data_IF_745840006729
#
_entry.id   IF_745840006729
#
_cell.length_a   1.000
_cell.length_b   1.000
_cell.length_c   1.000
_cell.angle_alpha   90.00
_cell.angle_beta   90.00
_cell.angle_gamma   90.00
#
_symmetry.space_group_name_H-M   'P 1'
#
loop_
_entity.id
_entity.type
_entity.pdbx_description
1 polymer ?
#
# COMPACT_ATOMS: atom_id res chain seq x y z
N UNK A 1 -33.37 14.90 29.42
CA UNK A 1 -34.10 15.29 28.63
C UNK A 1 -33.25 14.80 26.89
N UNK A 2 -33.90 14.90 26.01
CA UNK A 2 -33.84 15.37 24.94
C UNK A 2 -33.56 16.77 24.46
N UNK A 3 -32.61 17.17 23.55
CA UNK A 3 -32.50 18.32 23.29
C UNK A 3 -33.27 19.03 22.07
N UNK A 4 -34.01 20.08 22.47
CA UNK A 4 -34.84 20.76 21.69
C UNK A 4 -34.27 21.01 20.01
N UNK A 5 -32.68 20.52 19.79
CA UNK A 5 -32.52 20.32 18.23
C UNK A 5 -32.65 18.77 18.25
N UNK A 6 -32.90 18.32 19.21
CA UNK A 6 -32.85 16.66 18.60
C UNK A 6 -34.05 16.39 18.22
N UNK A 7 -34.96 16.94 19.33
CA UNK A 7 -36.39 16.61 18.65
C UNK A 7 -37.00 17.47 17.53
N UNK A 8 -36.18 18.44 17.13
CA UNK A 8 -36.47 19.21 15.48
C UNK A 8 -35.90 18.33 14.67
N UNK A 9 -34.81 17.45 14.51
CA UNK A 9 -34.16 16.57 13.59
C UNK A 9 -35.15 15.50 13.76
N UNK A 10 -35.57 14.58 15.00
CA UNK A 10 -36.49 13.65 14.73
C UNK A 10 -37.90 13.78 14.40
N UNK A 11 -38.35 14.90 14.34
CA UNK A 11 -39.84 15.07 13.31
C UNK A 11 -39.63 15.23 12.22
N UNK A 12 -38.03 15.82 11.67
CA UNK A 12 -37.92 15.98 10.27
C UNK A 12 -37.61 14.88 10.01
N UNK A 13 -36.92 14.00 10.35
CA UNK A 13 -36.23 12.63 9.74
C UNK A 13 -37.47 11.37 9.78
N UNK A 14 -38.66 11.41 10.97
CA UNK A 14 -39.68 11.36 10.36
C UNK A 14 -40.62 11.30 9.45
N UNK A 15 -40.58 12.94 8.92
CA UNK A 15 -41.58 13.34 7.67
C UNK A 15 -41.04 12.60 6.43
N UNK A 16 -39.49 12.73 6.87
CA UNK A 16 -38.44 12.62 5.56
C UNK A 16 -38.70 11.13 5.38
N UNK A 17 -38.54 10.12 6.37
CA UNK A 17 -39.10 8.62 6.15
C UNK A 17 -40.44 8.08 5.24
N UNK A 18 -41.48 9.33 6.51
CA UNK A 18 -42.83 8.85 5.79
C UNK A 18 -43.18 9.38 4.09
N UNK A 19 -42.18 10.64 3.72
CA UNK A 19 -42.65 10.54 2.42
C UNK A 19 -41.88 9.71 1.41
N UNK A 20 -40.95 9.11 1.71
CA UNK A 20 -40.19 8.21 0.82
C UNK A 20 -41.01 6.82 0.88
N UNK A 21 -41.54 6.23 2.08
CA UNK A 21 -42.49 5.33 1.92
C UNK A 21 -43.37 5.34 0.79
N UNK A 22 -44.23 6.74 1.38
CA UNK A 22 -45.40 7.03 0.68
C UNK A 22 -45.18 7.25 -0.67
N UNK A 23 -44.23 8.15 -1.61
CA UNK A 23 -43.77 7.77 -2.46
C UNK A 23 -43.88 6.83 -3.25
N UNK A 24 -43.25 5.25 -2.45
CA UNK A 24 -43.17 4.25 -2.78
C UNK A 24 -44.50 3.20 -2.91
N UNK A 25 -45.00 3.64 -2.18
CA UNK A 25 -46.38 2.96 -1.68
C UNK A 25 -47.46 3.19 -2.89
N UNK A 26 -47.15 4.71 -3.56
CA UNK A 26 -48.40 5.13 -4.37
C UNK A 26 -47.18 6.37 -5.50
N UNK A 27 -46.00 5.41 -6.22
CA UNK A 27 -45.41 6.43 -7.30
C UNK A 27 -45.97 6.91 -8.49
N UNK A 28 -47.17 6.85 -8.66
CA UNK A 28 -47.62 7.15 -9.95
C UNK A 28 -48.15 8.43 -9.28
N UNK A 29 -49.01 8.51 -7.99
CA UNK A 29 -49.89 9.84 -7.45
C UNK A 29 -48.74 10.85 -7.03
N UNK A 30 -47.18 10.34 -6.86
CA UNK A 30 -46.19 10.99 -6.33
C UNK A 30 -45.86 11.93 -7.38
N UNK A 31 -45.66 10.95 -8.67
CA UNK A 31 -45.54 11.60 -10.44
C UNK A 31 -45.86 12.65 -10.61
N UNK A 32 -47.29 12.01 -10.73
CA UNK A 32 -48.35 13.58 -11.07
C UNK A 32 -48.40 14.65 -10.07
N UNK A 33 -48.15 14.92 -8.80
CA UNK A 33 -48.16 15.75 -7.94
C UNK A 33 -46.83 16.81 -8.26
N UNK A 34 -45.70 16.24 -8.41
CA UNK A 34 -44.30 16.44 -9.35
C UNK A 34 -44.33 17.36 -10.79
N UNK A 35 -45.68 16.97 -11.08
CA UNK A 35 -45.81 17.09 -12.86
C UNK A 35 -44.35 16.71 -13.56
N UNK A 36 -43.90 15.25 -13.28
CA UNK A 36 -43.54 14.73 -13.94
C UNK A 36 -43.45 14.23 -15.37
N UNK A 37 -42.67 13.37 -15.98
CA UNK A 37 -43.09 12.40 -17.13
C UNK A 37 -43.03 11.47 -16.56
N UNK A 38 -43.93 10.29 -16.99
CA UNK A 38 -43.89 8.71 -16.80
C UNK A 38 -42.21 8.09 -17.20
N UNK A 39 -41.71 8.63 -17.45
CA UNK A 39 -40.16 7.94 -17.83
C UNK A 39 -39.62 8.42 -16.30
N UNK A 40 -39.79 9.38 -15.54
CA UNK A 40 -39.05 9.48 -14.51
C UNK A 40 -39.60 8.74 -13.40
N UNK A 41 -40.23 7.82 -13.42
CA UNK A 41 -40.75 6.60 -12.58
C UNK A 41 -39.73 6.38 -11.95
N UNK A 42 -38.00 5.40 -12.96
CA UNK A 42 -37.21 4.91 -11.96
C UNK A 42 -36.38 5.49 -11.12
N UNK A 43 -36.32 6.83 -11.75
CA UNK A 43 -35.47 7.77 -10.83
C UNK A 43 -36.53 8.21 -9.19
N UNK A 44 -37.76 8.64 -9.51
CA UNK A 44 -38.30 8.47 -8.60
C UNK A 44 -38.51 7.80 -7.52
N UNK A 45 -38.27 6.60 -7.89
CA UNK A 45 -38.19 5.57 -6.73
C UNK A 45 -36.77 5.53 -5.93
N UNK A 46 -35.85 5.41 -6.97
CA UNK A 46 -34.41 5.25 -6.45
C UNK A 46 -34.27 6.87 -5.57
N UNK A 47 -34.91 8.25 -5.84
CA UNK A 47 -35.12 9.38 -4.53
C UNK A 47 -35.53 8.89 -3.43
N UNK A 48 -36.71 8.21 -3.32
CA UNK A 48 -37.48 7.69 -2.63
C UNK A 48 -36.87 7.13 -1.84
N UNK A 49 -36.15 6.09 -1.83
CA UNK A 49 -35.22 4.83 -1.00
C UNK A 49 -34.11 5.74 -0.49
N UNK A 50 -33.12 7.07 -1.52
CA UNK A 50 -32.54 7.87 -0.55
C UNK A 50 -33.24 8.81 0.58
N UNK A 51 -34.11 9.12 0.37
CA UNK A 51 -35.49 9.84 1.16
C UNK A 51 -35.91 9.03 2.57
N UNK A 52 -35.50 7.63 2.67
CA UNK A 52 -35.94 6.92 3.75
C UNK A 52 -35.00 6.96 4.62
N UNK A 53 -33.21 6.37 3.61
CA UNK A 53 -32.35 6.37 4.08
C UNK A 53 -31.92 7.93 4.85
N UNK A 54 -31.97 9.04 4.43
CA UNK A 54 -31.71 10.18 5.39
C UNK A 54 -33.01 10.15 6.34
N UNK A 55 -33.98 10.09 6.07
CA UNK A 55 -35.24 10.04 7.50
C UNK A 55 -34.46 9.08 8.40
N UNK A 56 -33.80 7.77 8.50
CA UNK A 56 -33.33 6.77 9.45
C UNK A 56 -32.06 7.45 9.77
N UNK A 57 -31.09 8.13 9.19
CA UNK A 57 -29.68 8.67 9.68
C UNK A 57 -30.37 10.31 10.57
N UNK A 58 -31.33 11.16 10.08
CA UNK A 58 -31.66 11.97 10.97
C UNK A 58 -32.79 11.57 12.49
N UNK A 59 -33.20 10.48 12.82
CA UNK A 59 -33.85 9.82 13.44
C UNK A 59 -32.54 9.34 14.35
N UNK A 60 -31.59 8.60 13.75
CA UNK A 60 -30.58 8.49 14.20
C UNK A 60 -29.57 8.96 15.41
N UNK A 61 -29.52 9.97 14.37
CA UNK A 61 -28.40 11.28 15.05
C UNK A 61 -29.35 12.43 16.00
N UNK A 62 -30.65 12.18 16.06
CA UNK A 62 -31.17 12.68 17.09
C UNK A 62 -31.16 11.93 18.31
N UNK A 63 -31.48 10.68 18.20
CA UNK A 63 -31.45 9.66 19.17
C UNK A 63 -29.81 9.72 19.64
N UNK A 64 -29.00 10.28 19.05
CA UNK A 64 -27.45 10.24 19.46
C UNK A 64 -26.80 11.48 20.03
N UNK A 65 -28.00 12.21 19.77
CA UNK A 65 -28.04 14.34 20.16
C UNK A 65 -26.25 14.57 19.33
N UNK A 66 -26.14 14.09 17.99
CA UNK A 66 -25.27 14.54 17.11
C UNK A 66 -24.92 15.96 16.83
N UNK A 67 -24.51 16.60 17.40
CA UNK A 67 -24.45 18.32 16.97
C UNK A 67 -23.82 18.84 15.97
N UNK A 68 -22.69 17.83 15.74
CA UNK A 68 -21.88 17.74 13.98
C UNK A 68 -23.04 17.60 13.06
N UNK A 69 -23.56 16.49 12.96
CA UNK A 69 -24.97 16.18 12.53
C UNK A 69 -25.96 17.34 12.12
N UNK A 70 -26.51 17.70 13.23
CA UNK A 70 -27.70 18.65 13.49
C UNK A 70 -26.99 20.41 12.50
N UNK A 71 -25.66 20.89 12.71
CA UNK A 71 -24.89 21.71 12.18
C UNK A 71 -24.79 21.37 10.45
N UNK A 72 -24.44 19.88 10.22
CA UNK A 72 -24.93 20.08 8.59
C UNK A 72 -25.73 19.90 8.38
N UNK A 73 -26.99 19.27 8.95
CA UNK A 73 -28.38 19.65 8.24
C UNK A 73 -28.87 21.14 7.75
N UNK A 74 -27.90 22.13 8.25
CA UNK A 74 -28.25 23.39 7.94
C UNK A 74 -27.62 23.53 6.40
N UNK A 75 -27.07 22.66 5.42
CA UNK A 75 -26.71 22.75 4.57
C UNK A 75 -28.15 22.29 3.41
N UNK A 76 -29.24 22.38 3.97
CA UNK A 76 -30.43 21.93 3.71
C UNK A 76 -30.91 23.15 3.14
N UNK A 77 -30.45 24.43 3.76
CA UNK A 77 -30.69 25.94 2.70
C UNK A 77 -30.31 25.93 1.37
N UNK A 78 -29.68 25.17 1.21
CA UNK A 78 -28.50 24.61 -0.25
C UNK A 78 -30.00 23.62 -0.78
N UNK A 79 -30.83 22.84 -0.69
CA UNK A 79 -31.63 22.08 -1.21
C UNK A 79 -32.61 22.64 -1.46
N UNK A 80 -33.32 23.75 0.07
CA UNK A 80 -34.34 24.93 -0.41
C UNK A 80 -34.53 25.65 -1.66
N UNK A 81 -33.14 26.24 -1.71
CA UNK A 81 -32.70 26.94 -2.99
C UNK A 81 -32.93 26.45 -4.63
N UNK A 82 -32.40 25.41 -4.30
CA UNK A 82 -32.29 24.14 -5.25
C UNK A 82 -33.78 23.98 -5.76
N UNK A 83 -34.84 24.00 -5.27
CA UNK A 83 -36.38 23.34 -5.28
C UNK A 83 -37.15 24.35 -5.37
N UNK A 84 -36.40 25.77 -5.33
CA UNK A 84 -36.87 27.05 -5.51
C UNK A 84 -36.93 27.24 -7.14
N UNK A 85 -35.49 26.88 -7.60
CA UNK A 85 -35.88 27.54 -8.93
C UNK A 85 -35.84 26.41 -9.78
N UNK A 86 -36.52 25.14 -9.64
CA UNK A 86 -37.13 23.84 -10.01
C UNK A 86 -38.68 24.71 -10.45
N UNK A 87 -39.00 25.64 -9.86
CA UNK A 87 -40.60 25.70 -10.22
C UNK A 87 -41.29 25.36 -9.27
N UNK A 88 -43.21 26.09 -10.09
CA UNK A 88 -43.79 26.18 -9.07
C UNK A 88 -44.52 24.57 -8.25
N UNK A 89 -44.28 23.61 -8.74
CA UNK A 89 -43.98 22.50 -8.17
C UNK A 89 -43.78 21.57 -7.10
N UNK A 90 -42.35 22.63 -7.00
CA UNK A 90 -41.21 21.67 -5.89
C UNK A 90 -41.09 23.00 -4.76
N UNK A 91 -41.98 24.57 -5.19
CA UNK A 91 -42.27 25.43 -3.96
C UNK A 91 -42.44 24.80 -2.62
N UNK A 92 -42.87 24.04 -2.80
CA UNK A 92 -43.82 23.37 -0.93
C UNK A 92 -42.63 22.66 -0.43
N UNK A 93 -42.00 21.78 -1.26
CA UNK A 93 -40.33 21.21 -0.72
C UNK A 93 -40.00 22.30 -0.07
N UNK A 94 -39.15 23.00 -1.04
CA UNK A 94 -38.51 24.06 -0.80
C UNK A 94 -38.99 25.04 0.30
N UNK A 95 -40.04 25.52 1.25
CA UNK A 95 -40.42 26.07 2.12
C UNK A 95 -40.43 24.89 3.15
N UNK A 96 -40.47 24.00 2.91
CA UNK A 96 -40.62 22.58 4.51
C UNK A 96 -39.00 22.63 4.48
N UNK A 97 -37.75 22.62 3.38
CA UNK A 97 -36.49 22.86 3.88
C UNK A 97 -36.09 23.74 4.34
N UNK A 98 -36.59 24.77 4.09
CA UNK A 98 -35.83 26.35 4.28
C UNK A 98 -36.54 26.49 6.08
N UNK A 99 -37.75 26.12 6.46
CA UNK A 99 -38.40 26.16 7.33
C UNK A 99 -37.57 25.32 8.51
N UNK A 100 -37.48 23.81 7.77
CA UNK A 100 -37.27 23.26 8.68
C UNK A 100 -35.41 23.53 9.41
N UNK A 101 -34.93 23.76 8.23
CA UNK A 101 -33.45 24.46 8.20
C UNK A 101 -32.98 25.30 9.32
N UNK A 102 -34.13 26.33 9.18
CA UNK A 102 -33.97 27.34 10.13
C UNK A 102 -34.79 27.14 11.54
N UNK A 103 -35.58 26.68 11.95
CA UNK A 103 -35.99 26.05 12.91
C UNK A 103 -35.25 25.24 13.60
N UNK A 104 -33.99 24.12 12.84
CA UNK A 104 -32.85 23.63 13.42
C UNK A 104 -31.59 24.80 13.77
N UNK A 105 -31.66 25.71 13.26
CA UNK A 105 -30.27 26.54 13.51
C UNK A 105 -31.05 27.47 14.51
N UNK A 106 -32.49 27.95 14.45
CA UNK A 106 -32.91 28.27 15.86
C UNK A 106 -32.63 27.83 17.36
N UNK A 107 -33.18 26.42 16.93
CA UNK A 107 -32.92 25.66 18.19
C UNK A 107 -31.08 25.55 18.76
N UNK A 108 -30.43 25.09 17.54
CA UNK A 108 -29.02 25.54 17.78
C UNK A 108 -28.60 26.86 18.41
N UNK A 109 -28.87 28.26 18.34
CA UNK A 109 -28.52 28.86 18.09
C UNK A 109 -29.38 29.19 20.21
N UNK A 110 -30.56 29.10 19.78
CA UNK A 110 -31.09 28.68 21.62
C UNK A 110 -30.32 28.07 22.57
N UNK A 111 -29.82 27.25 21.80
CA UNK A 111 -29.35 25.77 22.84
C UNK A 111 -27.80 26.49 22.62
N UNK A 112 -27.32 26.94 22.32
CA UNK A 112 -25.74 27.67 22.04
C UNK A 112 -26.13 28.92 23.20
N UNK A 113 -27.23 29.48 23.29
CA UNK A 113 -27.24 31.10 24.10
C UNK A 113 -27.49 30.82 25.19
N UNK A 114 -28.32 29.54 25.79
CA UNK A 114 -28.94 29.05 27.22
C UNK A 114 -27.57 27.82 27.57
N UNK A 115 -26.86 27.37 26.80
CA UNK A 115 -26.66 26.47 27.39
C UNK A 115 -24.82 27.31 28.05
N UNK A 116 -24.62 28.27 27.90
CA UNK A 116 -23.65 29.02 28.55
C UNK A 116 -23.22 28.84 29.65
N UNK A 117 -23.99 28.28 30.83
CA UNK A 117 -23.77 28.01 31.88
C UNK A 117 -23.27 26.50 32.62
N UNK A 118 -23.38 25.80 31.45
CA UNK A 118 -22.70 24.19 31.14
C UNK A 118 -21.81 24.19 30.04
N UNK A 119 -20.27 24.38 30.46
CA UNK A 119 -19.16 24.19 29.46
C UNK A 119 -19.58 23.78 27.99
N UNK A 120 -19.18 24.64 27.20
CA UNK A 120 -18.55 24.78 25.62
C UNK A 120 -17.83 24.07 25.33
N UNK A 121 -17.42 22.75 25.29
CA UNK A 121 -16.25 22.37 24.15
C UNK A 121 -16.78 22.33 23.03
N UNK A 122 -15.65 22.93 21.97
CA UNK A 122 -15.56 23.12 20.71
C UNK A 122 -14.90 21.73 20.36
N UNK A 123 -15.43 21.01 20.00
CA UNK A 123 -14.97 19.57 19.29
C UNK A 123 -15.61 18.83 18.69
N UNK A 124 -15.14 18.46 16.73
CA UNK A 124 -16.20 18.30 16.27
C UNK A 124 -15.64 16.34 16.34
N UNK A 125 -16.62 15.61 16.76
CA UNK A 125 -16.51 14.38 17.70
C UNK A 125 -17.81 13.40 17.48
N UNK A 126 -18.01 12.58 16.73
CA UNK A 126 -19.24 11.79 17.13
C UNK A 126 -18.41 10.25 16.83
N UNK A 127 -17.05 10.16 16.07
CA UNK A 127 -16.38 8.61 16.05
C UNK A 127 -15.37 8.92 16.77
N UNK A 128 -15.09 9.62 17.65
CA UNK A 128 -14.29 9.91 18.69
C UNK A 128 -13.92 9.23 20.13
N UNK A 129 -15.75 9.76 20.53
CA UNK A 129 -15.86 9.63 22.01
C UNK A 129 -15.64 8.20 22.22
N UNK A 130 -15.62 6.89 21.73
CA UNK A 130 -15.57 5.94 22.06
C UNK A 130 -14.20 5.39 21.94
N UNK A 131 -12.98 6.12 21.55
CA UNK A 131 -11.71 5.77 21.81
C UNK A 131 -10.92 6.82 22.91
N UNK A 132 -11.79 7.83 23.36
CA UNK A 132 -10.74 9.05 24.27
C UNK A 132 -11.42 8.47 25.52
N UNK A 133 -12.18 7.64 25.87
CA UNK A 133 -13.01 7.25 27.12
C UNK A 133 -11.95 5.72 27.69
N UNK A 134 -11.40 5.11 26.45
CA UNK A 134 -10.79 4.00 26.67
C UNK A 134 -9.08 4.73 27.07
N UNK A 135 -8.59 3.32 28.10
CA UNK A 135 -7.21 4.16 28.56
C UNK A 135 -6.33 4.24 27.54
N UNK A 136 -5.63 5.45 27.72
CA UNK A 136 -4.47 5.76 26.72
C UNK A 136 -3.71 3.94 25.97
N UNK A 137 -3.53 3.46 27.06
CA UNK A 137 -2.60 2.36 26.67
C UNK A 137 -3.62 1.21 26.00
N UNK A 138 -4.55 0.93 26.15
CA UNK A 138 -5.44 0.22 24.93
C UNK A 138 -5.82 1.20 24.05
N UNK A 139 -5.72 2.27 23.74
CA UNK A 139 -5.86 2.94 22.52
C UNK A 139 -4.32 3.13 21.63
N UNK A 140 -3.41 3.10 22.08
CA UNK A 140 -2.12 3.16 21.90
C UNK A 140 -2.06 1.73 21.34
N UNK A 141 -2.35 0.67 21.74
CA UNK A 141 -2.67 -1.15 21.16
C UNK A 141 -3.44 -1.14 20.23
N UNK A 142 -4.58 -0.65 20.22
CA UNK A 142 -5.83 -0.53 19.22
C UNK A 142 -5.21 0.41 17.95
N UNK A 143 -3.94 1.86 17.51
CA UNK A 143 -3.27 2.40 17.09
C UNK A 143 -2.45 1.65 16.39
N UNK A 144 -1.40 0.78 17.15
CA UNK A 144 -0.16 0.08 17.02
C UNK A 144 -1.27 -1.24 15.98
N UNK A 145 -1.91 -2.13 16.56
CA UNK A 145 -2.73 -2.99 15.39
C UNK A 145 -3.25 -2.21 14.52
N UNK A 146 -4.29 -1.34 14.66
CA UNK A 146 -4.70 -0.73 12.82
C UNK A 146 -3.61 -0.19 11.79
N UNK A 147 -2.56 0.17 12.41
CA UNK A 147 -1.48 0.82 11.70
C UNK A 147 -0.65 -0.51 10.56
N UNK A 148 -0.52 -1.24 11.82
CA UNK A 148 0.43 -2.94 11.81
C UNK A 148 -0.66 -4.01 10.77
N UNK A 149 -2.14 -3.96 10.81
CA UNK A 149 -2.81 -5.18 10.03
C UNK A 149 -2.65 -4.74 8.64
N UNK A 150 -2.30 -6.30 8.28
CA UNK A 150 -1.79 -6.35 6.83
C UNK A 150 -2.36 -5.98 5.62
N UNK A 151 -1.81 -5.33 4.94
CA UNK A 151 -2.90 -4.81 3.59
C UNK A 151 -3.61 -6.10 3.05
N UNK A 152 -5.11 -6.46 2.59
CA UNK A 152 -6.00 -7.24 1.99
C UNK A 152 -4.98 -7.39 0.76
N UNK A 153 -3.94 -8.38 0.23
CA UNK A 153 -3.45 -8.43 -0.96
C UNK A 153 -4.17 -8.10 -2.11
N UNK A 154 -4.16 -7.07 -3.24
CA UNK A 154 -5.12 -6.72 -4.09
C UNK A 154 -4.62 -7.73 -5.44
N UNK A 155 -5.47 -7.90 -6.62
CA UNK A 155 -5.29 -8.67 -7.65
C UNK A 155 -4.24 -7.38 -8.81
N UNK A 156 -3.65 -8.14 -9.86
CA UNK A 156 -3.38 -7.14 -10.90
C UNK A 156 -4.07 -6.02 -11.51
N UNK A 157 -5.52 -6.31 -12.19
CA UNK A 157 -6.70 -5.64 -12.35
C UNK A 157 -7.01 -4.52 -11.86
N UNK A 158 -7.41 -4.64 -10.40
CA UNK A 158 -7.73 -3.63 -9.45
C UNK A 158 -6.30 -2.50 -9.09
N UNK A 159 -5.10 -3.13 -9.58
CA UNK A 159 -3.81 -2.15 -9.11
C UNK A 159 -2.93 -1.87 -10.08
N UNK A 160 -3.12 -1.83 -11.20
CA UNK A 160 -3.12 -1.35 -12.38
C UNK A 160 -2.48 0.31 -12.11
N UNK A 161 -3.83 1.07 -12.29
CA UNK A 161 -3.42 2.55 -12.01
C UNK A 161 -2.51 2.83 -10.75
N UNK A 162 -2.37 4.15 -11.64
CA UNK A 162 -1.29 4.75 -11.01
C UNK A 162 0.15 3.93 -10.78
N UNK A 163 0.60 2.91 -11.04
CA UNK A 163 1.55 2.46 -11.51
C UNK A 163 2.52 3.20 -12.20
N UNK A 164 4.05 3.58 -11.55
CA UNK A 164 5.28 4.21 -12.19
C UNK A 164 6.05 2.55 -12.82
N UNK A 165 6.83 2.74 -13.76
CA UNK A 165 7.71 1.74 -14.23
C UNK A 165 8.95 2.67 -13.44
N UNK A 166 10.17 1.25 -12.39
CA UNK A 166 11.12 1.78 -12.30
C UNK A 166 11.95 1.58 -13.22
N UNK A 167 12.75 0.49 -13.09
CA UNK A 167 13.45 0.19 -14.46
C UNK A 167 12.98 -1.54 -14.40
N UNK A 168 13.52 -1.75 -15.91
CA UNK A 168 13.74 -3.53 -16.54
C UNK A 168 12.65 -3.94 -15.40
N UNK A 169 11.47 -3.48 -16.20
CA UNK A 169 9.63 -4.51 -15.72
C UNK A 169 9.88 -4.34 -14.03
N UNK A 170 9.97 -3.75 -13.50
CA UNK A 170 9.70 -3.43 -11.93
C UNK A 170 9.30 -2.06 -12.25
N UNK A 171 7.38 -2.14 -11.81
CA UNK A 171 5.97 -1.05 -11.54
C UNK A 171 6.04 -1.02 -10.07
N UNK A 172 5.90 -0.16 -9.68
CA UNK A 172 5.67 0.76 -8.05
C UNK A 172 4.64 1.37 -8.63
N UNK A 173 3.65 1.16 -7.18
CA UNK A 173 2.28 1.61 -6.80
C UNK A 173 2.73 2.71 -5.34
N UNK A 174 2.74 3.94 -5.58
CA UNK A 174 2.79 4.76 -4.30
C UNK A 174 2.31 3.90 -2.67
N UNK A 175 2.82 4.07 -1.98
CA UNK A 175 2.68 3.33 -1.08
C UNK A 175 1.14 4.41 0.17
N UNK A 176 0.46 3.88 0.39
CA UNK A 176 -0.52 4.60 1.31
C UNK A 176 -0.01 4.59 2.95
N UNK A 177 0.16 5.95 3.07
CA UNK A 177 0.64 6.04 4.84
C UNK A 177 -0.90 5.97 5.67
N UNK A 178 -1.03 4.50 5.84
CA UNK A 178 -1.93 4.29 6.93
C UNK A 178 -2.39 4.56 8.33
N UNK A 179 -1.17 5.58 9.13
CA UNK A 179 -1.73 6.14 9.70
C UNK A 179 -2.12 7.75 9.78
N UNK A 180 -2.41 8.24 8.36
CA UNK A 180 -2.83 9.24 8.05
C UNK A 180 -3.98 9.68 8.61
N UNK A 181 -4.93 8.90 8.16
CA UNK A 181 -6.54 8.98 9.11
C UNK A 181 -6.27 9.32 10.45
N UNK A 182 -5.70 8.56 10.90
CA UNK A 182 -5.02 8.54 12.83
C UNK A 182 -4.52 9.98 12.76
N UNK A 183 -3.81 10.48 12.43
CA UNK A 183 -2.51 11.58 12.71
C UNK A 183 -3.51 12.73 12.11
N UNK A 184 -4.96 12.70 11.35
CA UNK A 184 -5.37 14.03 11.31
C UNK A 184 -6.69 14.32 12.51
N UNK A 185 -7.31 13.02 13.22
CA UNK A 185 -7.98 13.17 14.07
C UNK A 185 -8.20 14.13 14.55
N UNK A 186 -7.39 14.54 15.64
CA UNK A 186 -7.12 15.57 16.91
C UNK A 186 -5.69 15.66 17.71
N UNK A 187 -4.93 16.42 18.10
CA UNK A 187 -4.08 16.67 18.54
C UNK A 187 -3.48 15.78 19.53
N UNK A 188 -4.78 15.00 20.28
CA UNK A 188 -4.15 13.50 21.10
C UNK A 188 -4.04 12.64 20.61
N UNK A 189 -4.72 12.20 19.44
CA UNK A 189 -4.21 10.80 18.85
C UNK A 189 -3.34 11.38 17.88
N UNK A 190 -2.98 12.59 17.28
CA UNK A 190 -1.49 12.80 17.11
C UNK A 190 -0.38 12.74 17.80
N UNK A 191 -0.51 12.92 19.01
CA UNK A 191 0.85 12.86 20.25
C UNK A 191 0.95 11.35 20.25
N UNK A 192 -0.55 10.84 20.70
CA UNK A 192 -0.32 9.11 20.77
C UNK A 192 0.21 8.21 19.50
N UNK A 193 -0.48 8.68 18.38
CA UNK A 193 0.14 7.65 17.07
C UNK A 193 1.65 8.11 17.07
N UNK A 194 2.05 8.84 16.99
CA UNK A 194 3.24 9.55 17.02
C UNK A 194 4.50 8.78 17.93
N UNK A 195 3.50 8.73 18.91
CA UNK A 195 4.05 7.99 19.92
C UNK A 195 4.36 6.56 19.49
N UNK A 196 3.31 6.13 19.29
CA UNK A 196 3.14 4.72 18.39
C UNK A 196 4.25 4.47 17.77
N UNK A 197 3.96 5.14 16.61
CA UNK A 197 4.88 5.23 15.42
C UNK A 197 6.17 5.22 15.91
N UNK A 198 7.00 5.95 16.71
CA UNK A 198 7.99 6.21 17.77
C UNK A 198 8.89 4.67 18.09
N UNK A 199 7.63 3.42 18.22
CA UNK A 199 8.18 2.74 19.36
C UNK A 199 8.14 1.39 18.38
N UNK A 200 7.22 1.43 17.04
CA UNK A 200 7.06 0.40 16.13
C UNK A 200 8.78 -0.02 15.62
N UNK A 201 9.31 -1.32 15.46
CA UNK A 201 10.44 -1.92 14.80
C UNK A 201 10.95 -1.29 13.42
N UNK A 202 11.98 -0.80 12.83
CA UNK A 202 11.97 -0.39 11.28
C UNK A 202 11.88 -1.86 10.80
N UNK A 203 10.76 -2.46 10.62
CA UNK A 203 10.37 -3.58 9.72
C UNK A 203 9.43 -3.14 8.59
N UNK A 204 9.96 -3.39 7.76
CA UNK A 204 8.52 -3.01 6.35
C UNK A 204 8.13 -4.85 5.77
N UNK A 205 7.13 -4.37 5.17
CA UNK A 205 6.41 -5.49 4.27
C UNK A 205 6.09 -4.93 2.54
N UNK A 206 6.72 -6.02 1.72
CA UNK A 206 6.23 -5.90 0.37
C UNK A 206 5.68 -6.81 -0.05
N UNK A 207 4.71 -6.55 -1.10
CA UNK A 207 3.68 -7.44 -2.21
C UNK A 207 4.51 -7.24 -2.70
N UNK A 208 4.69 -8.70 -3.75
CA UNK A 208 5.45 -8.25 -5.25
C UNK A 208 4.15 -9.24 -5.65
N UNK A 209 4.02 -9.36 -6.94
CA UNK A 209 3.32 -9.84 -8.00
C UNK A 209 4.07 -10.24 -9.12
N UNK A 210 4.10 -10.86 -9.36
CA UNK A 210 4.92 -11.80 -10.57
C UNK A 210 3.56 -11.89 -11.53
N UNK A 211 3.68 -11.12 -12.39
CA UNK A 211 2.66 -10.88 -13.24
C UNK A 211 3.30 -11.33 -14.38
N UNK A 212 2.99 -12.58 -15.10
CA UNK A 212 3.61 -13.71 -16.48
C UNK A 212 4.01 -12.36 -17.63
N UNK A 213 4.67 -12.17 -18.13
CA UNK A 213 5.45 -11.04 -19.44
C UNK A 213 4.65 -9.66 -18.95
N UNK A 214 4.49 -9.28 -17.84
CA UNK A 214 3.74 -8.14 -17.40
C UNK A 214 4.30 -7.11 -16.00
N UNK A 215 5.55 -8.10 -15.64
CA UNK A 215 6.76 -7.13 -14.93
C UNK A 215 6.41 -7.89 -13.62
N UNK A 216 7.36 -7.21 -12.52
CA UNK A 216 7.46 -7.50 -11.02
C UNK A 216 6.24 -6.03 -10.65
N UNK A 217 5.00 -5.99 -9.64
CA UNK A 217 4.64 -5.09 -9.48
C UNK A 217 4.77 -5.20 -8.29
N UNK A 218 4.96 -4.18 -7.52
CA UNK A 218 5.43 -4.21 -5.91
C UNK A 218 4.51 -3.08 -5.70
N UNK A 219 3.79 -3.72 -4.12
CA UNK A 219 2.90 -2.50 -3.58
C UNK A 219 3.95 -2.95 -2.21
N UNK A 220 4.13 -1.68 -1.49
CA UNK A 220 4.38 -1.68 -0.44
C UNK A 220 3.43 -1.24 0.97
N UNK A 221 3.52 -2.20 2.02
CA UNK A 221 3.28 -1.42 3.21
C UNK A 221 3.67 -0.96 4.92
N UNK A 222 3.18 -0.12 4.50
CA UNK A 222 4.71 0.99 4.93
C UNK A 222 4.01 1.63 6.30
N UNK A 223 4.06 1.14 7.68
CA UNK A 223 3.13 1.34 9.06
C UNK A 223 4.06 3.14 9.67
N UNK A 224 4.97 3.26 9.33
CA UNK A 224 5.85 3.98 9.37
C UNK A 224 6.76 4.46 8.66
N UNK A 225 6.97 5.58 8.52
CA UNK A 225 8.20 6.33 7.53
C UNK A 225 9.70 5.91 8.33
N UNK A 226 11.14 5.29 7.31
CA UNK A 226 12.17 4.91 7.95
C UNK A 226 12.43 6.26 8.78
N UNK A 227 12.68 6.10 10.13
CA UNK A 227 12.83 7.28 10.90
C UNK A 227 14.42 6.84 10.97
N UNK A 228 15.16 6.12 10.23
CA UNK A 228 16.77 5.94 9.96
C UNK A 228 17.19 5.23 9.06
N UNK A 229 18.37 5.52 8.78
CA UNK A 229 19.11 4.72 7.07
C UNK A 229 19.15 2.75 7.51
N UNK A 230 19.25 2.71 8.80
CA UNK A 230 18.90 1.53 9.07
C UNK A 230 17.54 0.19 9.07
N UNK A 231 17.35 -0.20 8.15
CA UNK A 231 16.36 -0.84 8.57
C UNK A 231 16.45 -2.69 9.13
N UNK A 232 15.69 -2.83 10.08
CA UNK A 232 15.82 -4.22 10.88
C UNK A 232 15.56 -5.28 10.23
N UNK A 233 14.50 -5.14 9.66
CA UNK A 233 13.77 -6.25 8.30
C UNK A 233 13.08 -5.84 7.08
N UNK A 234 13.59 -5.97 6.20
CA UNK A 234 11.83 -6.48 5.13
C UNK A 234 11.57 -7.93 4.49
N UNK A 235 10.17 -7.83 5.05
CA UNK A 235 9.51 -8.95 4.33
C UNK A 235 9.04 -9.05 3.18
N UNK A 236 9.09 -10.02 1.92
CA UNK A 236 8.74 -9.94 1.00
C UNK A 236 7.84 -11.05 0.43
N UNK A 237 6.64 -11.30 0.51
CA UNK A 237 5.73 -11.89 -0.16
C UNK A 237 5.79 -11.49 -1.98
N UNK A 238 6.18 -13.03 -2.79
CA UNK A 238 5.94 -12.72 -3.93
C UNK A 238 4.49 -13.73 -4.23
N UNK A 239 3.70 -13.22 -5.17
CA UNK A 239 2.46 -14.17 -5.28
C UNK A 239 2.57 -14.36 -7.40
N UNK A 240 2.11 -15.39 -7.74
CA UNK A 240 2.69 -15.69 -8.93
C UNK A 240 1.28 -14.96 -9.44
N UNK A 241 0.95 -14.41 -10.87
CA UNK A 241 -0.32 -14.04 -11.71
C UNK A 241 -0.60 -14.39 -13.10
N UNK A 242 -1.42 -15.05 -13.62
CA UNK A 242 -1.39 -15.18 -15.47
C UNK A 242 -1.95 -13.23 -15.25
N UNK A 243 -1.95 -13.03 -16.54
CA UNK A 243 -2.47 -11.73 -17.05
C UNK A 243 -3.95 -11.89 -17.47
N UNK A 244 -4.17 -11.24 -16.96
CA UNK A 244 -5.98 -10.86 -17.26
C UNK A 244 -6.10 -10.16 -18.74
N UNK A 245 -6.92 -10.27 -19.47
CA UNK A 245 -7.45 -9.50 -20.43
C UNK A 245 -7.44 -8.06 -20.27
N UNK A 246 -7.55 -7.72 -19.04
CA UNK A 246 -7.97 -6.16 -18.83
C UNK A 246 -6.87 -5.37 -18.26
N UNK A 247 -5.74 -6.14 -18.30
CA UNK A 247 -4.20 -5.77 -18.00
C UNK A 247 -4.12 -4.43 -19.38
N UNK A 248 -3.36 -3.61 -19.22
CA UNK A 248 -3.17 -2.47 -19.97
C UNK A 248 -1.82 -2.69 -20.45
N UNK A 249 -1.85 -2.85 -21.83
CA UNK A 249 -0.49 -3.26 -22.88
C UNK A 249 0.72 -2.66 -22.16
N UNK A 250 1.01 -1.30 -21.86
CA UNK A 250 1.96 -0.95 -21.84
C UNK A 250 2.91 -1.82 -20.70
N UNK A 251 2.47 -3.06 -19.67
CA UNK A 251 3.25 -3.50 -19.01
C UNK A 251 3.59 -4.42 -19.65
N UNK A 252 2.96 -4.95 -20.95
CA UNK A 252 3.66 -5.80 -21.67
C UNK A 252 4.92 -6.18 -22.10
N UNK A 253 5.38 -7.42 -22.07
CA UNK A 253 7.03 -7.67 -22.13
C UNK A 253 7.90 -6.89 -21.29
N UNK A 254 7.59 -6.57 -20.33
CA UNK A 254 8.70 -5.64 -19.24
C UNK A 254 9.44 -6.57 -18.47
N UNK A 255 9.10 -8.16 -18.46
CA UNK A 255 9.72 -8.59 -18.19
C UNK A 255 10.20 -10.04 -19.01
N UNK A 256 11.50 -10.03 -19.51
CA UNK A 256 12.06 -10.86 -20.39
C UNK A 256 12.97 -12.13 -19.65
N UNK A 257 12.80 -13.67 -19.66
CA UNK A 257 13.21 -14.54 -19.55
C UNK A 257 14.20 -15.54 -20.77
N UNK A 258 14.47 -14.28 -21.56
CA UNK A 258 15.44 -14.62 -22.82
C UNK A 258 16.77 -14.68 -22.48
N UNK A 259 17.69 -15.77 -22.89
CA UNK A 259 18.81 -15.43 -22.43
C UNK A 259 19.52 -14.72 -23.35
N UNK A 260 20.79 -13.47 -23.52
CA UNK A 260 21.39 -12.74 -24.13
C UNK A 260 22.41 -13.22 -24.70
N UNK A 261 23.31 -12.39 -25.44
CA UNK A 261 24.89 -13.07 -26.15
C UNK A 261 25.84 -13.60 -24.91
N UNK A 262 25.66 -13.89 -23.83
CA UNK A 262 26.80 -14.44 -22.73
C UNK A 262 26.59 -13.81 -21.37
N UNK A 263 25.08 -13.35 -21.22
CA UNK A 263 25.07 -11.75 -19.75
C UNK A 263 23.50 -12.98 -19.38
N UNK A 264 23.30 -13.03 -18.22
CA UNK A 264 22.19 -13.38 -17.38
C UNK A 264 20.72 -12.97 -18.06
N UNK A 265 19.89 -14.02 -17.75
CA UNK A 265 18.39 -13.22 -18.55
C UNK A 265 18.14 -11.87 -18.12
N UNK A 266 16.97 -11.38 -18.50
CA UNK A 266 16.77 -9.91 -18.69
C UNK A 266 15.90 -9.75 -17.14
N UNK A 267 15.44 -10.74 -17.22
CA UNK A 267 14.60 -10.98 -15.28
C UNK A 267 15.10 -10.64 -14.30
N UNK A 268 16.69 -11.39 -14.20
CA UNK A 268 17.41 -11.45 -13.44
C UNK A 268 17.38 -10.26 -13.07
N UNK A 269 18.01 -9.44 -13.74
CA UNK A 269 17.89 -7.60 -13.53
C UNK A 269 16.72 -7.37 -13.17
N UNK A 270 15.33 -7.41 -13.19
CA UNK A 270 14.43 -7.54 -12.49
C UNK A 270 14.00 -7.71 -11.33
N UNK A 271 14.97 -8.55 -10.55
CA UNK A 271 14.91 -9.01 -9.01
C UNK A 271 16.40 -8.21 -8.49
N UNK A 272 16.88 -8.27 -8.80
CA UNK A 272 18.05 -7.40 -9.02
C UNK A 272 17.90 -5.63 -8.37
N UNK A 273 16.49 -5.30 -9.42
CA UNK A 273 16.47 -4.36 -9.38
C UNK A 273 15.34 -3.93 -8.09
N UNK A 274 14.76 -5.05 -7.72
CA UNK A 274 14.29 -4.80 -6.60
C UNK A 274 14.84 -4.72 -5.38
N UNK A 275 16.41 -5.27 -5.24
CA UNK A 275 17.07 -5.45 -3.66
C UNK A 275 18.17 -3.90 -4.13
N UNK A 276 18.38 -3.41 -5.27
CA UNK A 276 18.84 -1.85 -5.44
C UNK A 276 18.02 -0.92 -5.47
N UNK A 277 16.58 -0.93 -5.48
CA UNK A 277 15.58 0.20 -5.34
C UNK A 277 15.54 0.43 -4.02
N UNK A 278 15.64 -0.96 -3.09
CA UNK A 278 15.06 -0.73 -1.65
C UNK A 278 16.14 -0.44 -1.00
N UNK A 279 17.83 -0.61 -1.50
CA UNK A 279 18.88 -0.25 -0.93
C UNK A 279 19.07 1.44 -1.36
N UNK A 280 18.54 1.92 -2.30
CA UNK A 280 18.82 3.67 -2.76
C UNK A 280 18.12 4.16 -2.25
N UNK A 281 16.48 4.08 -2.71
CA UNK A 281 15.26 4.68 -2.78
C UNK A 281 14.60 4.23 -1.48
N UNK A 282 14.66 2.86 -0.45
CA UNK A 282 14.26 2.64 0.48
C UNK A 282 12.93 2.00 0.40
N UNK A 283 11.95 1.73 1.45
CA UNK A 283 10.57 1.16 1.55
C UNK A 283 10.10 2.26 1.10
N UNK A 284 9.37 1.53 -0.37
CA UNK A 284 8.00 2.04 -0.86
C UNK A 284 8.75 3.68 -1.82
N UNK A 285 9.72 4.03 -1.81
CA UNK A 285 10.60 4.95 -2.31
C UNK A 285 9.88 6.48 -1.96
N UNK A 286 9.51 6.32 -0.73
CA UNK A 286 9.64 7.51 0.42
C UNK A 286 10.38 8.27 0.85
N UNK A 287 11.61 7.60 0.78
CA UNK A 287 12.86 8.37 1.27
C UNK A 287 13.36 9.24 0.66
N UNK A 288 13.40 8.80 -0.71
CA UNK A 288 14.78 9.43 -1.75
C UNK A 288 14.44 11.05 -1.56
N UNK A 289 13.79 12.04 -1.12
CA UNK A 289 14.10 13.42 -0.93
C UNK A 289 14.27 13.57 0.88
N UNK A 290 14.03 12.44 1.63
CA UNK A 290 14.39 12.77 3.01
C UNK A 290 15.46 12.73 3.84
N UNK A 291 16.20 11.44 3.11
CA UNK A 291 17.49 10.85 3.76
C UNK A 291 18.48 11.21 2.65
N UNK A 292 19.26 12.25 2.41
CA UNK A 292 20.07 12.55 1.46
C UNK A 292 20.90 12.24 0.57
N UNK A 293 20.82 11.49 -0.08
CA UNK A 293 22.03 10.73 -1.30
C UNK A 293 22.21 9.71 -0.24
N UNK A 294 22.21 9.31 0.68
CA UNK A 294 22.67 7.84 0.94
C UNK A 294 21.22 7.10 0.99
N UNK A 295 22.60 5.35 0.95
CA UNK A 295 21.42 4.31 0.54
C UNK A 295 21.44 3.94 2.08
N UNK A 296 20.11 3.04 2.39
CA UNK A 296 19.74 1.92 3.02
C UNK A 296 20.85 1.17 3.42
N UNK A 297 20.50 0.70 4.82
CA UNK A 297 21.39 -0.67 5.53
C UNK A 297 20.38 -1.41 5.92
N UNK A 298 20.18 -2.66 5.00
CA UNK A 298 18.95 -3.47 6.18
C UNK A 298 20.08 -4.66 6.54
N UNK A 299 19.49 -5.02 7.62
CA UNK A 299 19.90 -6.08 8.08
C UNK A 299 19.37 -7.53 7.75
N UNK A 300 18.25 -7.65 7.45
CA UNK A 300 17.55 -8.89 7.29
C UNK A 300 16.24 -8.81 6.24
N UNK A 301 16.51 -9.62 5.05
CA UNK A 301 15.60 -9.48 4.00
C UNK A 301 14.50 -11.39 3.96
N UNK A 302 13.36 -11.21 4.39
CA UNK A 302 12.75 -13.15 4.03
C UNK A 302 12.24 -12.28 2.75
N UNK A 303 12.37 -13.30 1.99
CA UNK A 303 11.24 -13.73 0.53
C UNK A 303 10.70 -15.24 0.45
N UNK A 304 8.72 -15.18 0.86
CA UNK A 304 8.63 -16.33 0.89
C UNK A 304 7.60 -15.66 -0.39
N UNK A 305 7.64 -16.90 -1.57
CA UNK A 305 6.98 -17.10 -2.69
C UNK A 305 5.81 -17.89 -2.51
N UNK A 306 4.65 -17.44 -2.92
CA UNK A 306 3.25 -18.48 -1.98
C UNK A 306 2.82 -19.20 -3.56
N UNK A 307 2.15 -20.19 -3.44
CA UNK A 307 1.21 -21.08 -4.30
C UNK A 307 0.37 -19.47 -5.17
N UNK A 308 0.27 -19.94 -6.12
CA UNK A 308 -0.30 -19.00 -6.68
C UNK A 308 -2.13 -19.15 -6.09
N UNK A 309 -2.70 -17.49 -6.30
CA UNK A 309 -4.46 -17.36 -6.06
C UNK A 309 -5.12 -17.48 -6.81
N UNK A 310 -4.88 -17.04 -8.00
CA UNK A 310 -5.65 -16.70 -9.15
C UNK A 310 -6.60 -17.37 -9.72
N UNK A 311 -6.35 -19.02 -9.31
CA UNK A 311 -6.95 -20.23 -9.67
C UNK A 311 -6.60 -20.81 -11.21
N UNK A 312 -5.44 -20.22 -11.10
CA UNK A 312 -5.19 -20.49 -12.99
C UNK A 312 -3.82 -21.49 -12.94
N UNK A 313 -3.48 -22.76 -14.02
CA UNK A 313 -2.87 -24.00 -13.95
C UNK A 313 -1.18 -23.64 -14.00
N UNK A 314 -1.08 -22.46 -13.97
CA UNK A 314 0.46 -21.71 -14.08
C UNK A 314 1.46 -23.26 -14.66
N UNK A 315 1.25 -23.57 -15.60
CA UNK A 315 2.29 -24.59 -16.08
C UNK A 315 3.51 -24.19 -16.08
N UNK A 316 3.75 -22.80 -16.92
CA UNK A 316 5.12 -22.31 -17.21
C UNK A 316 5.28 -20.77 -16.22
N UNK A 317 6.48 -20.24 -16.12
CA UNK A 317 7.00 -19.07 -15.85
C UNK A 317 7.10 -18.06 -16.89
N UNK A 318 7.93 -18.69 -17.88
CA UNK A 318 8.06 -17.92 -19.23
C UNK A 318 6.84 -17.66 -19.92
N UNK A 319 6.37 -16.83 -20.13
CA UNK A 319 5.25 -16.30 -21.55
C UNK A 319 4.42 -16.98 -20.46
N UNK A 320 2.84 -16.80 -21.74
CA UNK A 320 1.50 -17.29 -21.44
C UNK A 320 1.40 -18.65 -21.79
N UNK A 321 0.88 -19.45 -21.04
CA UNK A 321 0.52 -20.47 -21.22
C UNK A 321 -0.20 -20.94 -22.76
N UNK A 322 -0.81 -19.93 -23.32
CA UNK A 322 -1.44 -19.96 -24.56
C UNK A 322 -0.35 -20.09 -25.71
N UNK A 323 0.97 -19.78 -25.27
CA UNK A 323 1.78 -19.31 -26.73
C UNK A 323 2.44 -20.81 -26.72
N UNK A 324 1.90 -21.65 -27.46
CA UNK A 324 1.92 -22.65 -28.17
C UNK A 324 3.28 -22.87 -29.06
N UNK A 325 4.18 -21.42 -29.59
CA UNK A 325 4.54 -21.85 -30.76
C UNK A 325 6.63 -22.02 -30.26
N UNK A 326 6.73 -22.88 -29.95
CA UNK A 326 7.85 -23.44 -31.23
C UNK A 326 9.20 -22.74 -30.59
N UNK A 327 9.25 -21.99 -30.20
CA UNK A 327 11.12 -21.31 -30.02
C UNK A 327 10.94 -20.61 -28.57
N UNK A 328 10.70 -21.74 -27.35
CA UNK A 328 11.05 -21.14 -26.24
C UNK A 328 12.36 -22.42 -25.36
N UNK A 329 13.01 -22.98 -26.84
CA UNK A 329 14.60 -23.96 -26.31
C UNK A 329 15.31 -22.96 -25.49
N UNK A 330 14.98 -21.90 -25.32
CA UNK A 330 15.91 -20.81 -24.46
C UNK A 330 16.20 -20.45 -23.18
N UNK A 331 15.09 -19.97 -22.80
CA UNK A 331 14.92 -20.36 -21.36
C UNK A 331 15.58 -20.98 -20.53
N UNK A 332 17.22 -20.26 -19.56
CA UNK A 332 17.66 -21.14 -18.62
C UNK A 332 16.58 -21.69 -17.41
N UNK A 333 15.67 -20.86 -16.90
CA UNK A 333 14.40 -21.14 -16.64
C UNK A 333 13.86 -22.74 -16.32
N UNK A 334 14.49 -23.25 -17.28
CA UNK A 334 13.96 -24.96 -17.96
C UNK A 334 15.19 -25.67 -17.76
N UNK A 335 16.75 -25.67 -17.28
CA UNK A 335 18.10 -25.83 -17.55
C UNK A 335 17.83 -26.19 -15.72
N UNK A 336 17.47 -27.10 -14.92
CA UNK A 336 18.04 -28.04 -13.66
C UNK A 336 16.81 -27.67 -12.83
N UNK A 337 15.34 -27.27 -13.16
CA UNK A 337 14.26 -27.64 -12.53
C UNK A 337 13.64 -28.54 -12.92
N UNK A 338 12.93 -29.29 -11.55
CA UNK A 338 12.27 -30.19 -12.16
C UNK A 338 11.06 -29.66 -12.61
N UNK A 339 10.50 -30.58 -14.01
CA UNK A 339 9.01 -30.03 -14.60
C UNK A 339 7.96 -30.11 -14.34
N UNK A 340 8.26 -31.25 -13.39
CA UNK A 340 6.59 -31.02 -11.88
C UNK A 340 6.78 -30.55 -10.49
N UNK A 341 7.79 -29.60 -10.43
CA UNK A 341 8.11 -28.74 -9.48
C UNK A 341 6.71 -27.61 -9.54
N UNK A 342 5.96 -27.15 -8.25
CA UNK A 342 5.27 -26.15 -8.51
C UNK A 342 5.16 -25.06 -8.53
N UNK A 343 4.89 -24.01 -9.26
CA UNK A 343 5.22 -23.02 -9.88
C UNK A 343 6.08 -21.78 -8.97
N UNK A 344 5.36 -21.51 -7.96
CA UNK A 344 6.10 -21.09 -6.29
C UNK A 344 7.44 -21.69 -6.03
N UNK A 345 7.71 -23.02 -6.42
CA UNK A 345 9.05 -23.61 -5.81
C UNK A 345 9.68 -23.30 -7.19
N UNK A 346 9.55 -23.54 -8.31
CA UNK A 346 10.35 -22.97 -9.57
C UNK A 346 10.83 -21.62 -9.78
N UNK A 347 10.10 -20.76 -9.04
CA UNK A 347 10.54 -19.20 -9.43
C UNK A 347 11.13 -19.33 -8.05
N UNK A 348 10.78 -19.86 -6.89
CA UNK A 348 11.90 -19.70 -5.93
C UNK A 348 13.71 -20.40 -6.08
N UNK A 349 13.72 -20.72 -6.72
CA UNK A 349 14.45 -21.88 -7.01
C UNK A 349 15.67 -20.67 -8.41
N UNK A 350 15.08 -20.21 -8.87
CA UNK A 350 15.38 -19.43 -10.07
C UNK A 350 16.12 -18.25 -9.97
N UNK A 351 15.30 -17.72 -8.37
CA UNK A 351 15.75 -16.52 -7.74
C UNK A 351 16.84 -16.88 -7.03
N UNK A 352 16.65 -17.84 -6.48
CA UNK A 352 17.92 -18.33 -5.42
C UNK A 352 19.09 -18.67 -6.26
N UNK A 353 18.65 -19.58 -7.44
CA UNK A 353 20.26 -19.69 -8.26
C UNK A 353 20.88 -18.78 -8.85
N UNK A 354 20.33 -17.44 -9.13
CA UNK A 354 20.43 -16.00 -10.02
C UNK A 354 21.19 -15.69 -9.38
N UNK A 355 20.90 -15.16 -7.51
CA UNK A 355 21.28 -14.29 -6.51
C UNK A 355 22.60 -15.42 -5.85
N UNK A 356 23.01 -16.46 -6.06
CA UNK A 356 23.87 -17.35 -6.23
C UNK A 356 24.91 -16.72 -7.07
N UNK A 357 24.82 -16.52 -8.43
CA UNK A 357 25.76 -16.63 -9.32
C UNK A 357 25.91 -14.93 -8.76
N UNK A 358 24.62 -13.69 -8.88
CA UNK A 358 25.26 -12.34 -8.43
C UNK A 358 25.96 -12.74 -7.12
N UNK A 359 25.96 -12.91 -5.84
CA UNK A 359 26.69 -13.10 -5.33
C UNK A 359 28.50 -14.32 -5.40
N UNK A 360 28.18 -14.79 -6.32
CA UNK A 360 29.60 -15.37 -6.23
C UNK A 360 30.41 -14.61 -7.01
N UNK A 361 30.47 -13.31 -7.35
CA UNK A 361 31.58 -11.77 -7.40
C UNK A 361 32.66 -12.62 -8.35
N UNK A 362 32.04 -13.25 -9.47
CA UNK A 362 32.50 -13.43 -11.30
C UNK A 362 32.73 -11.86 -11.42
N UNK A 363 33.80 -12.02 -13.00
CA UNK A 363 34.21 -10.45 -13.40
C UNK A 363 32.53 -9.91 -13.74
N UNK A 364 31.77 -10.14 -14.09
CA UNK A 364 30.42 -9.90 -14.73
C UNK A 364 29.40 -9.24 -13.33
N UNK A 365 29.78 -10.00 -12.26
CA UNK A 365 28.73 -10.17 -11.07
C UNK A 365 29.44 -9.10 -10.13
N UNK A 366 30.56 -8.61 -10.05
CA UNK A 366 31.94 -7.96 -8.96
C UNK A 366 30.78 -7.00 -8.34
N UNK A 367 30.60 -6.02 -9.26
CA UNK A 367 29.87 -4.60 -8.82
C UNK A 367 28.82 -4.28 -8.24
N UNK A 368 28.12 -5.42 -8.89
CA UNK A 368 26.44 -5.98 -8.01
C UNK A 368 26.54 -6.90 -6.78
N UNK A 369 27.59 -7.63 -6.61
CA UNK A 369 27.80 -8.44 -5.10
C UNK A 369 28.50 -6.93 -4.21
N UNK A 370 29.05 -6.34 -4.86
CA UNK A 370 29.70 -5.32 -3.69
C UNK A 370 28.70 -4.58 -3.12
N UNK A 371 27.83 -4.27 -3.82
CA UNK A 371 26.42 -3.17 -3.77
C UNK A 371 25.53 -3.82 -2.53
N UNK A 372 25.40 -5.12 -2.81
CA UNK A 372 24.63 -6.23 -1.35
C UNK A 372 25.28 -6.12 -0.26
N UNK A 373 26.72 -6.48 -0.65
CA UNK A 373 27.43 -6.88 0.67
C UNK A 373 27.64 -5.59 1.60
N UNK A 374 27.81 -4.51 0.85
CA UNK A 374 27.52 -2.87 1.44
C UNK A 374 26.59 -2.88 2.31
N UNK A 375 25.18 -3.25 1.99
CA UNK A 375 23.73 -2.67 2.29
C UNK A 375 23.19 -3.51 2.71
N UNK A 376 23.38 -5.18 2.99
CA UNK A 376 22.75 -6.24 3.43
C UNK A 376 23.98 -7.12 4.69
N UNK A 377 23.06 -6.85 5.77
CA UNK A 377 24.09 -7.12 6.73
C UNK A 377 24.17 -8.35 6.86
N UNK A 378 23.03 -9.06 7.24
CA UNK A 378 23.18 -10.36 8.27
C UNK A 378 22.81 -11.98 7.08
N UNK A 379 21.29 -11.42 6.64
CA UNK A 379 20.64 -12.52 5.57
C UNK A 379 19.55 -12.10 4.50
N UNK A 380 19.69 -12.88 3.49
CA UNK A 380 18.21 -12.61 2.92
C UNK A 380 17.60 -14.58 2.64
N UNK A 381 16.99 -14.36 3.02
CA UNK A 381 16.18 -15.92 3.42
C UNK A 381 14.68 -16.16 2.24
N UNK A 382 14.90 -17.19 2.03
CA UNK A 382 14.14 -17.59 0.47
C UNK A 382 13.32 -19.07 1.55
N UNK A 383 11.74 -18.27 1.08
CA UNK A 383 10.96 -19.16 1.04
C UNK A 383 9.96 -19.76 0.37
N UNK A 384 9.66 -21.17 0.74
CA UNK A 384 8.46 -21.49 -0.73
C UNK A 384 7.16 -22.06 0.57
N UNK A 385 5.83 -21.08 0.53
CA UNK A 385 4.78 -21.71 1.08
C UNK A 385 5.04 -21.50 2.66
N UNK A 386 5.80 -20.55 2.99
CA UNK A 386 6.35 -20.26 4.60
C UNK A 386 7.62 -21.19 4.79
N UNK A 387 7.73 -22.63 4.18
CA UNK A 387 8.84 -23.35 4.58
C UNK A 387 10.21 -22.65 4.21
N UNK A 388 11.03 -23.00 4.62
CA UNK A 388 12.85 -22.03 4.33
C UNK A 388 13.50 -23.21 3.05
N UNK A 389 13.73 -22.64 2.02
CA UNK A 389 14.37 -23.10 1.07
C UNK A 389 15.66 -23.07 1.07
N UNK A 390 16.43 -22.12 1.04
CA UNK A 390 17.85 -21.38 1.48
C UNK A 390 18.29 -19.77 2.08
N UNK A 391 18.70 -19.99 2.61
CA UNK A 391 19.87 -18.62 3.45
C UNK A 391 20.56 -18.60 3.24
N UNK A 392 20.77 -16.96 2.96
CA UNK A 392 22.20 -16.80 2.18
C UNK A 392 23.24 -15.76 3.05
N UNK A 393 23.56 -16.26 4.13
CA UNK A 393 24.25 -15.43 5.32
C UNK A 393 25.17 -15.08 4.55
N UNK A 394 25.23 -13.39 4.85
CA UNK A 394 26.23 -12.78 4.08
C UNK A 394 27.89 -12.47 4.42
N UNK A 395 27.97 -12.76 5.31
CA UNK A 395 29.25 -12.54 6.05
C UNK A 395 30.22 -14.25 5.57
N UNK A 396 29.21 -15.43 5.32
CA UNK A 396 29.84 -16.49 4.76
C UNK A 396 30.03 -16.40 3.55
N UNK A 397 29.19 -15.64 2.47
CA UNK A 397 29.19 -15.89 1.76
C UNK A 397 30.18 -14.21 0.95
N UNK A 398 30.61 -13.24 1.52
CA UNK A 398 31.75 -12.15 1.65
C UNK A 398 32.96 -13.32 2.08
N UNK A 399 33.13 -14.02 2.57
CA UNK A 399 34.50 -14.85 3.07
C UNK A 399 34.56 -16.16 1.66
N UNK A 400 33.67 -16.62 1.13
CA UNK A 400 33.86 -17.17 -0.09
C UNK A 400 34.28 -16.24 -1.01
N UNK A 401 33.98 -15.23 -1.60
CA UNK A 401 34.39 -14.51 -2.49
C UNK A 401 35.69 -14.87 -2.59
N UNK A 402 36.08 -15.93 -3.25
CA UNK A 402 37.47 -16.10 -3.59
C UNK A 402 38.26 -15.38 -5.14
N UNK A 403 38.24 -13.68 -5.10
CA UNK A 403 38.94 -13.42 -6.52
C UNK A 403 40.23 -13.86 -7.02
N UNK A 404 40.91 -14.84 -6.54
CA UNK A 404 42.57 -15.60 -6.85
C UNK A 404 41.55 -16.55 -8.00
N UNK A 405 40.50 -17.07 -7.71
CA UNK A 405 39.79 -18.27 -8.93
C UNK A 405 39.31 -17.49 -10.56
N UNK A 406 39.48 -15.92 -9.89
CA UNK A 406 39.40 -15.68 -11.35
C UNK A 406 40.53 -15.85 -12.80
N UNK A 407 39.58 -17.28 -13.32
CA UNK A 407 40.62 -17.65 -14.41
C UNK A 407 40.47 -16.23 -15.94
N UNK A 408 41.60 -16.03 -15.72
CA UNK A 408 41.91 -14.85 -16.66
C UNK A 408 43.32 -14.59 -17.42
N UNK A 409 43.60 -13.42 -18.14
CA UNK A 409 44.52 -12.83 -18.56
C UNK A 409 45.43 -11.88 -17.83
N UNK A 410 46.94 -12.49 -17.37
CA UNK A 410 47.04 -11.61 -16.52
C UNK A 410 46.85 -10.10 -15.80
N UNK A 411 46.89 -9.40 -16.93
CA UNK A 411 47.25 -8.04 -16.86
C UNK A 411 45.25 -7.49 -16.22
N UNK A 412 44.81 -7.68 -16.93
CA UNK A 412 43.32 -7.18 -16.04
C UNK A 412 42.98 -7.92 -15.02
N UNK A 413 43.52 -9.53 -14.53
CA UNK A 413 43.30 -9.76 -12.94
C UNK A 413 44.12 -9.17 -11.76
N UNK A 414 44.72 -8.28 -12.36
CA UNK A 414 45.58 -7.99 -11.21
C UNK A 414 45.28 -6.67 -10.74
N UNK A 415 45.16 -5.37 -11.34
CA UNK A 415 43.94 -4.18 -11.36
C UNK A 415 42.71 -4.06 -10.89
N UNK A 416 41.82 -5.49 -11.40
CA UNK A 416 40.51 -5.82 -10.21
C UNK A 416 40.34 -6.54 -9.13
N UNK A 417 41.09 -7.44 -9.37
CA UNK A 417 41.84 -8.41 -8.08
C UNK A 417 42.24 -7.36 -6.73
N UNK A 418 42.86 -6.79 -7.37
CA UNK A 418 43.83 -5.64 -5.94
C UNK A 418 42.28 -4.65 -5.47
N UNK A 419 41.72 -4.33 -6.66
CA UNK A 419 40.34 -3.28 -6.01
C UNK A 419 38.88 -4.06 -5.52
N UNK A 420 38.80 -5.31 -5.60
CA UNK A 420 37.95 -6.12 -5.52
C UNK A 420 38.37 -7.00 -3.58
N UNK A 421 39.51 -7.11 -3.94
CA UNK A 421 40.28 -7.67 -2.92
C UNK A 421 40.31 -5.96 -1.32
N UNK A 422 40.86 -5.29 -1.68
CA UNK A 422 40.71 -3.79 -0.72
C UNK A 422 39.32 -3.75 -0.22
N UNK A 423 38.39 -3.58 -1.24
CA UNK A 423 36.37 -3.19 -1.06
C UNK A 423 36.35 -4.67 0.13
N UNK A 424 36.42 -5.47 -0.26
CA UNK A 424 35.79 -7.19 0.58
C UNK A 424 36.86 -6.48 1.87
N UNK A 425 37.95 -6.41 2.00
CA UNK A 425 38.90 -5.90 3.46
C UNK A 425 38.05 -4.84 3.84
N UNK A 426 37.80 -4.08 3.27
CA UNK A 426 36.66 -2.55 3.87
C UNK A 426 35.19 -2.67 4.03
N UNK A 427 34.44 -3.86 3.32
CA UNK A 427 33.72 -4.34 3.73
C UNK A 427 33.80 -5.27 5.49
N UNK A 428 34.08 -5.76 5.35
CA UNK A 428 35.07 -6.76 6.56
C UNK A 428 34.74 -5.55 7.72
N UNK A 429 35.94 -4.93 7.51
CA UNK A 429 36.40 -4.10 8.60
C UNK A 429 34.69 -3.00 9.22
N UNK A 430 34.26 -2.98 7.96
CA UNK A 430 32.94 -1.98 8.22
C UNK A 430 32.21 -2.57 8.99
N UNK A 431 31.73 -4.36 8.76
CA UNK A 431 30.68 -4.55 9.58
C UNK A 431 31.45 -4.92 10.77
N UNK A 432 32.63 -5.57 11.26
CA UNK A 432 33.03 -5.32 12.39
C UNK A 432 32.86 -3.64 13.52
N UNK A 433 32.99 -2.69 12.72
CA UNK A 433 32.76 -1.70 13.41
C UNK A 433 31.54 -1.60 13.86
N UNK A 434 30.11 -2.19 12.87
CA UNK A 434 28.93 -2.01 13.16
C UNK A 434 28.63 -2.73 14.60
N UNK A 435 28.98 -4.03 14.53
CA UNK A 435 28.90 -4.86 15.55
C UNK A 435 29.48 -4.41 16.76
N UNK A 436 30.45 -3.57 16.77
CA UNK A 436 30.82 -3.10 17.73
C UNK A 436 30.11 -1.82 18.47
N UNK A 437 29.45 -1.20 17.94
CA UNK A 437 28.48 0.02 17.81
C UNK A 437 29.58 1.21 17.63
N UNK A 438 30.41 1.16 16.95
CA UNK A 438 31.32 2.00 16.25
C UNK A 438 31.18 2.95 14.93
N UNK A 439 31.62 3.97 15.18
CA UNK A 439 31.22 5.05 13.76
C UNK A 439 31.54 4.37 12.84
N UNK A 440 30.57 4.27 11.75
CA UNK A 440 30.91 3.98 10.01
C UNK A 440 31.89 4.64 9.76
N UNK A 441 33.13 4.40 9.06
CA UNK A 441 33.65 5.83 7.79
C UNK A 441 33.01 5.16 6.91
N UNK A 442 32.56 5.89 6.31
CA UNK A 442 31.54 6.16 5.19
C UNK A 442 32.67 6.22 3.72
N UNK A 443 33.87 6.71 3.79
CA UNK A 443 35.12 7.10 2.86
C UNK A 443 35.25 5.72 2.94
N UNK A 444 34.14 4.74 1.77
CA UNK A 444 35.09 3.58 1.12
C UNK A 444 35.83 3.94 -0.21
N UNK A 445 36.46 3.05 -0.26
CA UNK A 445 37.33 2.84 -1.78
C UNK A 445 36.54 3.06 -2.72
N UNK A 446 36.68 3.95 -3.45
CA UNK A 446 36.23 4.06 -5.05
C UNK A 446 35.87 2.79 -5.70
N UNK A 447 33.87 2.67 -5.71
CA UNK A 447 34.03 1.71 -6.40
C UNK A 447 34.32 1.97 -7.64
N UNK A 448 34.36 0.64 -8.63
CA UNK A 448 34.72 0.54 -9.76
C UNK A 448 34.04 1.37 -11.07
N UNK A 449 32.84 2.78 -11.15
CA UNK A 449 32.15 3.42 -11.39
C UNK A 449 32.08 4.28 -11.60
N UNK A 450 33.60 4.66 -11.57
CA UNK A 450 34.06 5.99 -11.60
C UNK A 450 35.63 6.44 -11.69
#
# INVERSE_FOLDING_TARGET
MPSITAITIFIFGLSAFNHGVSNLISPRKALAAKQLQDSALPALNGFSVAIIGIGIYYMLAAYQENRGFFTLTLARFISARIFWVQGPAWRTIATWEAFSAGLTAVALAYEGYYGRYAGWPNEPLFLTMGLQIIPVEIRQTIFAHVITAPVVPINPSESQDGRTESRRGVWKLPPKNKALGLLLVCKQFHAEVQDVLSRLPNSYHVDIMFVKNYGLWTTWDIPKLPASRYIDKVTATMRIFEPTDHLDDRFKRSLSFRRGDGGPEGAVWGFYQLLTDLISEGPGCIGSQHIGNRCYIINKIDVNVVAPTDGADHTRLDGLDRDRRGRLRLSAFSSGVDDDEPPEGKLAHYMTRNLRWVLGASRYTIEHCLVLHEHITESINFRVNGEELETFVMDERLKACDVAKWTYDDSFRDRNATKATRWIEWVVQRRERMKKGLELNDNGPKTLLF
#
